data_IF_812737206215
#
_entry.id   IF_812737206215
#
_cell.length_a   1.000
_cell.length_b   1.000
_cell.length_c   1.000
_cell.angle_alpha   90.00
_cell.angle_beta   90.00
_cell.angle_gamma   90.00
#
_symmetry.space_group_name_H-M   'P 1'
#
loop_
_entity.id
_entity.type
_entity.pdbx_description
1 polymer ?
#
# COMPACT_ATOMS: atom_id res chain seq x y z
N UNK A 1 0.42 -0.54 -27.39
CA UNK A 1 1.40 -1.38 -26.31
C UNK A 1 1.69 -2.41 -27.42
N UNK A 2 3.05 -3.23 -26.84
CA UNK A 2 3.46 -4.22 -27.92
C UNK A 2 3.29 -5.12 -26.61
N UNK A 3 2.55 -6.78 -27.06
CA UNK A 3 3.08 -7.62 -26.76
C UNK A 3 3.77 -8.48 -26.77
N UNK A 4 4.42 -9.37 -25.98
CA UNK A 4 5.40 -10.19 -26.10
C UNK A 4 6.32 -10.52 -27.54
N UNK A 5 5.37 -11.02 -28.36
CA UNK A 5 5.20 -11.72 -29.89
C UNK A 5 5.39 -9.85 -30.69
N UNK A 6 5.70 -8.83 -30.07
CA UNK A 6 5.81 -7.22 -30.66
C UNK A 6 4.65 -7.32 -31.81
N UNK A 7 4.00 -7.50 -31.66
CA UNK A 7 2.25 -7.05 -32.05
C UNK A 7 2.15 -5.65 -31.27
N UNK A 8 1.20 -4.75 -31.74
CA UNK A 8 0.98 -3.43 -31.43
C UNK A 8 -0.74 -3.20 -31.36
N UNK A 9 -0.75 -3.51 -30.29
CA UNK A 9 -2.51 -2.84 -29.87
C UNK A 9 -2.78 -1.76 -28.84
N UNK A 10 -4.29 -1.32 -29.26
CA UNK A 10 -4.18 -0.10 -28.56
C UNK A 10 -5.59 -0.13 -27.86
N UNK A 11 -5.90 -1.73 -27.48
CA UNK A 11 -7.46 -2.04 -26.97
C UNK A 11 -7.08 -1.72 -25.66
N UNK A 12 -7.90 -1.21 -24.72
CA UNK A 12 -7.51 -1.32 -23.37
C UNK A 12 -7.70 -2.07 -22.64
N UNK A 13 -8.09 -3.18 -22.88
CA UNK A 13 -8.68 -4.86 -21.78
C UNK A 13 -6.76 -5.44 -22.28
N UNK A 14 -6.44 -5.53 -23.86
CA UNK A 14 -5.23 -6.25 -23.98
C UNK A 14 -4.30 -5.65 -23.46
N UNK A 15 -4.28 -4.17 -23.62
CA UNK A 15 -3.20 -3.08 -22.68
C UNK A 15 -3.23 -3.77 -20.74
N UNK A 16 -4.55 -4.39 -20.96
CA UNK A 16 -4.37 -3.79 -19.37
C UNK A 16 -3.57 -5.60 -18.99
N UNK A 17 -4.06 -6.67 -19.61
CA UNK A 17 -3.77 -8.27 -19.55
C UNK A 17 -2.06 -8.47 -20.35
N UNK A 18 -1.37 -7.12 -20.80
CA UNK A 18 -0.15 -7.33 -21.41
C UNK A 18 0.86 -6.29 -20.09
N UNK A 19 0.16 -5.52 -19.22
CA UNK A 19 0.87 -5.07 -18.45
C UNK A 19 0.22 -6.01 -16.99
N UNK A 20 -0.39 -6.67 -16.95
CA UNK A 20 -0.76 -7.80 -15.42
C UNK A 20 -0.05 -8.82 -15.55
N UNK A 21 0.49 -8.85 -16.90
CA UNK A 21 1.45 -10.37 -17.23
C UNK A 21 2.34 -10.05 -17.09
N UNK A 22 3.38 -9.05 -17.53
CA UNK A 22 4.77 -8.41 -17.11
C UNK A 22 4.61 -8.52 -15.63
N UNK A 23 4.31 -7.50 -15.07
CA UNK A 23 4.32 -7.04 -13.95
C UNK A 23 4.40 -8.48 -12.67
N UNK A 24 3.11 -9.47 -13.08
CA UNK A 24 3.02 -10.19 -12.10
C UNK A 24 4.17 -11.40 -12.18
N UNK A 25 4.93 -11.36 -13.71
CA UNK A 25 6.28 -11.87 -13.73
C UNK A 25 7.19 -11.49 -13.34
N UNK A 26 7.27 -10.20 -13.32
CA UNK A 26 8.74 -9.33 -12.92
C UNK A 26 8.81 -9.72 -10.86
N UNK A 27 7.50 -9.63 -10.71
CA UNK A 27 7.49 -9.24 -9.12
C UNK A 27 7.19 -10.75 -8.59
N UNK A 28 6.93 -12.18 -9.25
CA UNK A 28 6.98 -13.14 -8.79
C UNK A 28 8.04 -13.69 -7.57
N UNK A 29 7.32 -13.83 -6.53
CA UNK A 29 8.59 -14.42 -5.38
C UNK A 29 9.84 -15.38 -5.97
N UNK A 30 10.75 -15.17 -6.10
CA UNK A 30 11.63 -16.61 -5.87
C UNK A 30 11.83 -17.39 -4.68
N UNK A 31 11.68 -16.51 -3.40
CA UNK A 31 12.10 -17.09 -1.87
C UNK A 31 10.62 -18.11 -2.10
N UNK A 32 10.92 -19.22 -1.15
CA UNK A 32 9.00 -20.23 -0.88
C UNK A 32 9.17 -18.82 0.51
N UNK A 33 7.69 -19.05 0.50
CA UNK A 33 7.06 -18.12 1.87
C UNK A 33 7.33 -18.64 2.51
N UNK A 34 7.81 -17.26 3.80
CA UNK A 34 8.33 -17.82 5.25
C UNK A 34 6.74 -18.52 5.33
N UNK A 35 6.48 -19.49 5.73
CA UNK A 35 5.41 -20.11 6.27
C UNK A 35 5.36 -20.11 7.88
N UNK A 36 5.11 -19.29 8.13
CA UNK A 36 5.13 -18.74 9.44
C UNK A 36 6.51 -18.17 10.55
N UNK A 37 6.77 -16.93 10.85
CA UNK A 37 7.66 -16.87 11.22
C UNK A 37 7.53 -17.21 12.93
N UNK A 38 8.29 -17.60 13.52
CA UNK A 38 8.90 -18.96 14.54
C UNK A 38 8.38 -17.87 15.06
N UNK A 39 7.60 -17.40 16.25
CA UNK A 39 7.62 -16.32 17.68
C UNK A 39 8.95 -16.70 18.32
N UNK A 40 10.24 -15.72 17.80
CA UNK A 40 11.43 -15.62 18.62
C UNK A 40 10.36 -15.11 20.20
N UNK A 41 11.18 -15.78 21.11
CA UNK A 41 11.05 -15.51 22.33
C UNK A 41 11.16 -13.98 22.95
N UNK A 42 10.23 -13.52 23.84
CA UNK A 42 10.12 -12.43 23.45
C UNK A 42 11.03 -11.66 24.90
N UNK A 43 12.26 -11.15 24.15
CA UNK A 43 13.60 -10.36 24.66
C UNK A 43 13.11 -9.21 24.31
N UNK A 44 12.51 -7.70 25.43
CA UNK A 44 12.71 -6.51 25.61
C UNK A 44 12.08 -5.46 24.75
N UNK A 45 12.16 -5.41 23.59
CA UNK A 45 11.38 -4.48 22.65
C UNK A 45 10.01 -4.68 22.52
N UNK A 46 9.03 -4.41 23.26
CA UNK A 46 8.04 -3.97 23.03
C UNK A 46 7.26 -2.89 22.58
N UNK A 47 6.98 -2.39 21.30
CA UNK A 47 6.70 -1.29 20.52
C UNK A 47 5.48 -0.77 22.15
N UNK A 48 5.48 0.21 22.59
CA UNK A 48 4.30 0.71 23.55
C UNK A 48 3.65 1.24 22.72
N UNK A 49 2.17 1.55 23.35
CA UNK A 49 0.73 1.69 22.69
C UNK A 49 0.57 3.28 21.95
N UNK A 50 0.37 3.71 21.22
CA UNK A 50 0.14 4.49 20.72
C UNK A 50 -0.53 5.40 21.27
N UNK A 51 -0.73 6.94 21.61
CA UNK A 51 -1.30 7.88 22.17
C UNK A 51 -2.19 8.59 21.12
N UNK A 52 -3.05 9.00 21.05
CA UNK A 52 -4.49 9.85 20.19
C UNK A 52 -3.35 10.76 20.16
N UNK A 53 -2.37 11.59 20.65
CA UNK A 53 -1.48 13.28 19.94
C UNK A 53 -0.30 12.41 19.26
N UNK A 54 0.27 10.97 19.69
CA UNK A 54 1.19 10.83 18.39
C UNK A 54 0.07 10.82 16.91
N UNK A 55 -0.83 9.75 16.94
CA UNK A 55 -1.91 9.34 15.86
C UNK A 55 -1.94 10.41 14.72
N UNK A 56 -2.35 11.73 16.08
CA UNK A 56 -2.91 13.12 15.34
C UNK A 56 -0.91 13.87 14.89
N UNK A 57 -0.06 13.80 15.07
CA UNK A 57 0.90 14.47 15.02
C UNK A 57 1.49 13.78 13.77
N UNK A 58 1.60 12.42 13.76
CA UNK A 58 1.90 11.91 12.47
C UNK A 58 0.74 12.07 11.31
N UNK A 59 -0.37 12.13 11.83
CA UNK A 59 -1.46 12.11 10.84
C UNK A 59 -1.35 13.87 10.05
N UNK A 60 -0.99 14.70 10.77
CA UNK A 60 -0.82 16.27 10.71
C UNK A 60 0.64 16.28 9.40
N UNK A 61 1.13 15.48 9.89
CA UNK A 61 2.85 15.27 9.42
C UNK A 61 2.50 14.68 7.71
N UNK A 62 1.21 14.15 7.60
CA UNK A 62 1.24 13.48 6.35
C UNK A 62 0.85 14.70 5.16
N UNK A 63 1.47 14.02 3.74
CA UNK A 63 1.12 15.02 2.71
C UNK A 63 -0.37 14.89 2.16
N UNK A 64 -0.95 15.86 1.96
CA UNK A 64 -2.45 16.15 2.25
C UNK A 64 -3.04 15.63 0.62
N UNK A 65 -4.11 16.05 0.08
CA UNK A 65 -4.73 15.75 -1.40
C UNK A 65 -3.66 14.57 -2.03
N UNK A 66 -3.00 13.65 -1.24
CA UNK A 66 -3.29 12.33 -2.08
C UNK A 66 -4.38 11.38 -2.58
N UNK A 67 -4.05 10.65 -3.95
CA UNK A 67 -4.53 9.92 -4.41
C UNK A 67 -4.62 8.88 -3.35
N UNK A 68 -6.31 8.08 -2.72
CA UNK A 68 -6.34 7.09 -1.66
C UNK A 68 -6.26 5.72 -2.54
N UNK A 69 -6.05 4.79 -1.81
CA UNK A 69 -5.77 3.24 -1.90
C UNK A 69 -7.24 2.47 -2.35
N UNK A 70 -7.13 1.46 -2.73
CA UNK A 70 -8.11 0.28 -2.96
C UNK A 70 -9.67 0.86 -1.49
N UNK A 71 -9.49 1.37 -1.01
CA UNK A 71 -10.01 1.28 0.14
C UNK A 71 -10.95 3.14 -0.06
N UNK A 72 -10.10 3.91 -1.22
CA UNK A 72 -11.36 4.91 -1.92
C UNK A 72 -10.95 6.25 -0.60
N UNK A 73 -10.37 5.67 0.61
CA UNK A 73 -10.18 6.78 2.07
C UNK A 73 -9.12 7.87 1.98
N UNK A 74 -8.87 8.76 1.68
CA UNK A 74 -8.13 9.72 1.69
C UNK A 74 -8.16 10.29 3.42
N UNK A 75 -6.18 11.00 3.18
CA UNK A 75 -6.03 11.59 4.60
C UNK A 75 -6.92 12.91 4.76
N UNK A 76 -7.36 13.73 3.96
CA UNK A 76 -8.38 14.47 4.43
C UNK A 76 -9.78 13.87 4.77
N UNK A 77 -10.48 12.84 4.07
CA UNK A 77 -11.48 12.53 4.76
C UNK A 77 -11.50 11.98 6.20
N UNK A 78 -9.92 10.90 6.65
CA UNK A 78 -10.01 11.26 8.01
C UNK A 78 -9.82 12.31 8.91
N UNK A 79 -8.98 13.49 8.21
CA UNK A 79 -9.45 14.81 8.82
C UNK A 79 -10.35 15.18 9.34
N UNK A 80 -11.15 14.76 8.51
CA UNK A 80 -12.72 15.72 8.68
C UNK A 80 -12.93 14.96 10.23
N UNK A 81 -12.86 14.06 10.31
CA UNK A 81 -13.30 13.46 11.34
C UNK A 81 -13.19 13.55 12.58
N UNK A 82 -12.16 14.34 13.16
CA UNK A 82 -11.40 14.93 14.24
C UNK A 82 -11.37 14.06 15.48
N UNK A 83 -11.65 14.48 16.43
CA UNK A 83 -11.36 13.56 17.76
C UNK A 83 -11.83 12.15 17.81
N UNK A 84 -12.98 12.26 17.00
CA UNK A 84 -13.71 10.99 17.42
C UNK A 84 -12.83 9.69 16.52
N UNK A 85 -12.56 10.15 15.53
CA UNK A 85 -11.74 9.58 13.92
C UNK A 85 -10.28 8.70 14.78
N UNK A 86 -9.46 10.04 15.48
CA UNK A 86 -8.31 10.07 15.54
C UNK A 86 -8.26 9.09 16.90
N UNK A 87 -9.22 8.90 17.65
CA UNK A 87 -9.89 7.97 18.91
C UNK A 87 -9.61 6.47 18.41
N UNK A 88 -10.65 6.56 17.24
CA UNK A 88 -11.01 5.22 16.73
C UNK A 88 -9.96 4.70 16.31
N UNK A 89 -9.10 5.45 15.13
CA UNK A 89 -8.01 4.96 14.67
C UNK A 89 -6.60 4.40 15.97
N UNK A 90 -6.44 5.33 16.56
CA UNK A 90 -5.58 4.56 17.61
C UNK A 90 -5.84 3.49 18.67
N UNK A 91 -7.41 3.20 18.60
CA UNK A 91 -7.82 2.07 18.97
C UNK A 91 -7.40 0.69 18.60
N UNK A 92 -7.57 0.93 16.97
CA UNK A 92 -7.57 -0.04 15.92
C UNK A 92 -6.06 -0.13 16.19
N UNK A 93 -5.16 0.68 16.54
CA UNK A 93 -3.83 0.66 15.55
C UNK A 93 -2.84 -0.15 17.20
N UNK A 94 -3.60 0.16 18.27
CA UNK A 94 -3.17 -0.37 19.60
C UNK A 94 -3.66 -2.00 19.52
N UNK A 95 -4.54 -2.46 18.74
CA UNK A 95 -5.17 -3.62 18.41
C UNK A 95 -4.36 -4.33 17.50
N UNK A 96 -3.98 -4.05 16.51
CA UNK A 96 -2.69 -4.42 15.75
C UNK A 96 -1.44 -4.77 15.90
N UNK A 97 -1.22 -3.70 16.93
CA UNK A 97 0.30 -3.53 17.73
C UNK A 97 -0.14 -5.28 18.34
N UNK A 98 -0.73 -5.27 19.04
CA UNK A 98 -1.06 -6.67 20.52
C UNK A 98 -1.32 -7.61 19.51
N UNK A 99 -2.06 -7.71 18.83
CA UNK A 99 -2.52 -8.63 18.02
C UNK A 99 -1.69 -9.27 17.07
N UNK A 100 -0.72 -8.56 16.43
CA UNK A 100 0.04 -8.87 15.31
C UNK A 100 -0.93 -8.64 13.74
N UNK A 101 -2.09 -9.10 13.84
CA UNK A 101 -2.63 -9.14 12.45
C UNK A 101 -3.54 -7.48 12.34
N UNK A 102 -2.76 -7.70 10.75
CA UNK A 102 -2.94 -6.53 9.88
C UNK A 102 -4.50 -6.51 9.48
N UNK A 103 -5.23 -5.32 9.07
CA UNK A 103 -6.48 -5.99 7.69
C UNK A 103 -6.43 -5.76 6.71
N UNK A 104 -6.82 -7.44 5.61
CA UNK A 104 -6.58 -7.76 4.96
C UNK A 104 -6.46 -6.80 3.67
N UNK A 105 -7.10 -5.68 3.82
CA UNK A 105 -6.91 -4.48 2.62
C UNK A 105 -5.84 -3.88 2.80
N UNK A 106 -5.34 -4.17 3.49
CA UNK A 106 -3.64 -3.50 4.13
C UNK A 106 -2.98 -4.15 2.63
N UNK A 107 -3.02 -5.50 2.58
CA UNK A 107 -2.38 -6.17 1.65
C UNK A 107 -2.19 -5.81 0.40
N UNK A 108 -3.35 -5.19 -0.20
CA UNK A 108 -3.75 -4.94 -1.27
C UNK A 108 -3.43 -3.63 -1.57
N UNK A 109 -2.63 -3.13 -3.33
CA UNK A 109 -2.51 -1.77 -3.81
C UNK A 109 -3.41 -1.66 -5.20
N UNK A 110 -3.68 -0.47 -5.26
CA UNK A 110 -4.22 0.02 -6.33
C UNK A 110 -2.80 0.45 -7.06
N UNK A 111 -2.78 -0.13 -8.06
CA UNK A 111 -1.31 -0.56 -9.31
C UNK A 111 -2.31 0.76 -10.47
N UNK A 112 -1.00 1.91 -10.39
CA UNK A 112 -1.41 2.99 -11.67
C UNK A 112 0.06 2.52 -12.29
N UNK A 113 -0.14 3.09 -14.03
CA UNK A 113 1.10 2.62 -14.89
C UNK A 113 1.46 3.53 -15.68
N UNK A 114 3.15 4.40 -15.14
CA UNK A 114 3.69 6.02 -15.73
C UNK A 114 3.93 5.60 -17.11
N UNK A 115 4.12 6.06 -18.04
CA UNK A 115 4.95 6.15 -19.09
C UNK A 115 6.40 7.15 -18.31
N UNK A 116 7.16 6.15 -18.51
CA UNK A 116 8.73 7.00 -17.88
C UNK A 116 9.77 7.93 -19.25
N UNK A 117 9.95 6.79 -20.16
CA UNK A 117 10.54 7.56 -21.44
C UNK A 117 11.06 6.31 -22.37
N UNK A 118 11.40 6.55 -23.36
CA UNK A 118 11.91 5.19 -24.71
C UNK A 118 10.49 5.11 -25.59
N UNK A 119 10.62 4.09 -26.09
CA UNK A 119 9.61 3.64 -27.08
C UNK A 119 8.29 3.55 -26.10
N UNK A 120 7.08 4.16 -26.15
CA UNK A 120 5.87 4.34 -25.55
C UNK A 120 4.89 3.18 -26.13
N UNK A 121 5.87 2.26 -27.12
CA UNK A 121 5.03 0.84 -27.35
C UNK A 121 5.82 -0.45 -26.44
N UNK A 122 6.57 -0.01 -25.57
CA UNK A 122 7.25 -1.50 -24.76
C UNK A 122 7.05 -0.86 -23.14
N UNK A 123 6.40 -1.83 -22.87
CA UNK A 123 6.33 -1.92 -21.45
C UNK A 123 6.71 -1.77 -20.37
N UNK A 124 8.62 -1.94 -20.55
CA UNK A 124 9.54 -1.68 -19.80
C UNK A 124 9.64 -0.07 -19.56
N UNK A 125 9.35 0.86 -20.47
CA UNK A 125 9.45 2.26 -20.02
C UNK A 125 8.67 2.23 -19.40
N UNK A 126 7.31 1.56 -18.98
CA UNK A 126 6.85 2.45 -17.63
C UNK A 126 7.21 1.96 -16.29
N UNK A 127 6.54 2.59 -15.61
CA UNK A 127 6.56 2.74 -14.06
C UNK A 127 5.79 2.29 -13.07
N UNK A 128 5.19 1.19 -12.26
CA UNK A 128 4.14 0.95 -11.54
C UNK A 128 4.12 1.79 -10.38
N UNK A 129 2.96 2.78 -9.92
CA UNK A 129 2.93 3.20 -8.37
C UNK A 129 1.96 2.31 -7.91
N UNK A 130 2.29 2.09 -6.74
CA UNK A 130 1.25 1.29 -5.74
C UNK A 130 0.56 2.59 -4.87
N UNK A 131 -0.72 2.58 -5.18
CA UNK A 131 -1.59 3.42 -3.63
C UNK A 131 -2.32 2.78 -3.38
N UNK A 132 -1.33 2.78 -1.59
CA UNK A 132 -1.88 2.06 -0.55
C UNK A 132 -2.79 2.60 0.24
N UNK A 133 -3.76 2.08 1.28
CA UNK A 133 -4.24 2.82 2.19
C UNK A 133 -4.10 3.83 3.24
N UNK A 134 -4.35 4.78 3.09
CA UNK A 134 -4.08 5.70 4.11
C UNK A 134 -3.49 5.34 5.80
N UNK A 135 -4.95 4.36 5.98
CA UNK A 135 -4.59 4.30 7.31
C UNK A 135 -2.94 3.49 7.73
N UNK A 136 -3.18 2.65 6.79
CA UNK A 136 -1.83 1.76 6.24
C UNK A 136 -0.77 2.58 6.39
N UNK A 137 -0.26 3.51 5.57
CA UNK A 137 0.77 4.39 5.44
C UNK A 137 1.00 4.95 7.08
N UNK A 138 -0.02 5.62 7.37
CA UNK A 138 -0.09 6.43 8.96
C UNK A 138 0.11 5.11 10.21
N UNK A 139 0.07 3.88 9.97
CA UNK A 139 0.70 2.90 10.97
C UNK A 139 1.99 2.08 10.55
N UNK A 140 2.63 2.20 9.70
CA UNK A 140 4.06 2.06 9.70
C UNK A 140 4.71 3.45 9.92
N UNK A 141 4.11 4.62 9.60
CA UNK A 141 5.08 5.89 10.25
C UNK A 141 4.97 5.96 11.96
N UNK A 142 3.46 5.30 12.35
CA UNK A 142 3.99 5.89 13.77
C UNK A 142 4.99 4.65 14.32
N UNK A 143 5.01 3.40 13.49
CA UNK A 143 6.66 2.22 13.90
C UNK A 143 7.59 3.38 13.53
#
# INVERSE_FOLDING_TARGET
MKDNDGHKTTDREEILEICKSFYKTLYKSTLPTPTNCEKESPDSDEVPPFTTNEVKSCFLSMSKKKAPGPDDITSDILLLGDEPVLKYLTSCFNEILKSLKIPAYWEEAKIIIIYKKGDPGDIKNYRPIGLLSHSYKLFTRLL
#
